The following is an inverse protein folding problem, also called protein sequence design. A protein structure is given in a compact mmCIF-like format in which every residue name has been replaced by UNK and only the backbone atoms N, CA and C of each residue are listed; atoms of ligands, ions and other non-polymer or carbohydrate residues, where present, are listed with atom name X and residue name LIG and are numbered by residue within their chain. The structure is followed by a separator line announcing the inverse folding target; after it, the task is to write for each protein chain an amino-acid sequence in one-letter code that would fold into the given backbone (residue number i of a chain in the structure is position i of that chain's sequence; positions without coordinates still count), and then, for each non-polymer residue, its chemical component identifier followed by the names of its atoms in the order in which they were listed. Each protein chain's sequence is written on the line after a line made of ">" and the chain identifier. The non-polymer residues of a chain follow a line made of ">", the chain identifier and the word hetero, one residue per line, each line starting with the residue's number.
data_IF_554673589743
#
_entry.id   IF_554673589743
#
_cell.length_a   1.000
_cell.length_b   1.000
_cell.length_c   1.000
_cell.angle_alpha   90.00
_cell.angle_beta   90.00
_cell.angle_gamma   90.00
#
_symmetry.space_group_name_H-M   'P 1'
#
loop_
_entity.id
_entity.type
_entity.pdbx_description
1 polymer ?
#
# COMPACT_ATOMS: atom_id res chain seq x y z
N UNK A 1 30.43 8.86 1.33
CA UNK A 1 29.82 8.35 0.30
C UNK A 1 28.42 9.56 0.10
N UNK A 2 28.51 10.42 -0.42
CA UNK A 2 26.99 11.33 -0.80
C UNK A 2 25.58 10.84 -1.16
N UNK A 3 25.03 10.48 -0.18
CA UNK A 3 23.84 9.92 -0.10
C UNK A 3 22.95 11.26 -0.34
N UNK A 4 22.33 11.67 -1.80
CA UNK A 4 21.45 12.23 -2.31
C UNK A 4 20.35 12.29 -1.61
N UNK A 5 19.94 13.08 -0.77
CA UNK A 5 18.49 13.49 0.16
C UNK A 5 17.49 13.61 -0.83
N UNK A 6 17.06 13.26 -1.95
CA UNK A 6 16.42 13.51 -3.08
C UNK A 6 16.06 12.26 -3.62
N UNK A 7 16.36 11.09 -3.32
CA UNK A 7 16.31 9.86 -3.55
C UNK A 7 15.66 8.58 -3.17
N UNK A 8 15.02 9.07 -1.87
CA UNK A 8 13.98 8.12 -0.84
C UNK A 8 12.52 8.62 -0.72
N UNK A 9 11.75 7.72 -1.17
CA UNK A 9 10.26 8.25 -0.55
C UNK A 9 9.64 8.29 0.65
N UNK A 10 10.49 7.59 1.32
CA UNK A 10 10.09 7.36 2.53
C UNK A 10 11.02 6.20 3.62
N UNK A 11 10.75 6.87 5.07
CA UNK A 11 11.63 5.68 5.96
C UNK A 11 12.08 4.58 5.88
N UNK A 12 11.03 3.51 5.03
CA UNK A 12 11.33 2.82 4.18
C UNK A 12 11.47 2.33 3.88
N UNK A 13 12.01 3.01 2.16
CA UNK A 13 13.02 3.30 1.21
C UNK A 13 13.99 3.15 1.86
N UNK A 14 14.58 3.90 2.24
CA UNK A 14 15.73 3.85 3.16
C UNK A 14 15.99 2.41 3.78
N UNK A 15 15.35 2.67 4.46
CA UNK A 15 15.36 1.10 5.56
C UNK A 15 16.08 -0.35 4.60
N UNK A 16 14.39 -0.12 3.39
CA UNK A 16 15.62 -1.45 2.26
C UNK A 16 16.60 -0.99 1.51
N UNK A 17 16.71 -0.03 1.23
CA UNK A 17 18.00 0.74 0.68
C UNK A 17 19.35 0.18 1.32
N UNK A 18 19.53 -0.05 3.09
CA UNK A 18 20.39 0.04 3.46
C UNK A 18 20.30 -1.94 4.31
N UNK A 19 18.89 -2.28 3.93
CA UNK A 19 18.86 -3.98 4.15
C UNK A 19 19.46 -4.41 2.96
N UNK A 20 19.13 -3.83 1.61
CA UNK A 20 19.91 -4.23 0.45
C UNK A 20 21.02 -4.59 0.16
N UNK A 21 21.80 -3.62 0.75
CA UNK A 21 23.70 -3.49 1.52
C UNK A 21 24.44 -5.00 1.73
N UNK A 22 23.41 -5.26 2.26
CA UNK A 22 24.18 -6.50 3.11
C UNK A 22 24.26 -8.12 2.04
N UNK A 23 23.26 -7.76 0.81
CA UNK A 23 22.87 -8.70 0.07
C UNK A 23 22.61 -10.48 0.43
N UNK A 24 22.12 -10.46 1.30
CA UNK A 24 21.61 -11.24 2.52
C UNK A 24 19.78 -11.64 2.72
N UNK A 25 19.49 -12.44 3.18
CA UNK A 25 18.18 -12.28 3.57
C UNK A 25 17.34 -11.16 4.19
N UNK A 26 16.50 -10.78 4.36
CA UNK A 26 16.00 -9.52 4.82
C UNK A 26 15.86 -10.04 6.76
N UNK A 27 15.70 -11.35 6.89
CA UNK A 27 15.49 -11.84 8.09
C UNK A 27 16.78 -12.13 8.85
N UNK A 28 17.78 -12.32 8.23
CA UNK A 28 19.67 -12.75 8.35
C UNK A 28 20.13 -11.40 8.73
N UNK A 29 19.85 -10.42 8.43
CA UNK A 29 20.65 -9.08 8.59
C UNK A 29 20.59 -8.62 10.03
N UNK A 30 21.76 -7.94 9.95
CA UNK A 30 22.49 -7.65 11.87
C UNK A 30 21.27 -6.12 11.79
N UNK A 31 20.30 -6.63 12.42
CA UNK A 31 19.31 -5.02 12.33
C UNK A 31 19.68 -3.80 13.23
N UNK A 32 20.59 -4.24 14.18
CA UNK A 32 21.57 -2.97 14.98
C UNK A 32 22.40 -2.72 14.21
N UNK A 33 22.86 -3.07 13.24
CA UNK A 33 23.80 -1.90 12.41
C UNK A 33 22.95 -1.37 11.32
N UNK A 34 22.20 -1.85 10.92
CA UNK A 34 21.23 -1.06 10.06
C UNK A 34 20.20 0.15 10.74
N UNK A 35 19.98 -0.36 11.77
CA UNK A 35 19.48 1.23 12.67
C UNK A 35 20.28 1.99 13.38
N UNK A 36 22.21 1.43 13.37
CA UNK A 36 22.74 2.62 13.70
C UNK A 36 23.14 3.48 12.30
N UNK A 37 23.20 2.92 10.81
CA UNK A 37 23.46 3.54 9.37
C UNK A 37 22.08 4.66 9.85
N UNK A 38 21.02 3.70 10.21
CA UNK A 38 19.62 4.52 9.82
C UNK A 38 19.38 6.18 10.83
N UNK A 39 19.96 5.93 12.09
CA UNK A 39 20.00 7.19 13.10
C UNK A 39 21.51 7.82 12.69
N UNK A 40 22.19 7.55 12.45
CA UNK A 40 23.47 8.36 11.64
C UNK A 40 22.99 9.11 10.28
N UNK A 41 21.99 8.51 9.50
CA UNK A 41 21.56 9.25 8.48
C UNK A 41 20.52 10.66 9.11
N UNK A 42 19.65 9.96 9.90
CA UNK A 42 18.50 11.37 9.90
C UNK A 42 19.30 11.98 11.05
N UNK A 43 20.39 11.97 11.41
CA UNK A 43 21.44 12.89 12.52
C UNK A 43 21.89 14.08 11.68
N UNK A 44 22.76 13.06 10.48
CA UNK A 44 23.27 14.32 9.09
C UNK A 44 22.62 15.55 8.74
N UNK A 45 21.24 14.50 8.65
CA UNK A 45 20.01 15.47 7.95
C UNK A 45 19.85 16.85 8.72
N UNK A 46 19.83 16.35 10.14
CA UNK A 46 19.42 17.61 10.79
C UNK A 46 20.43 18.59 11.47
N UNK A 47 21.72 18.15 11.15
CA UNK A 47 22.65 18.95 10.57
C UNK A 47 23.21 19.82 9.63
N UNK A 48 22.51 18.98 8.72
CA UNK A 48 22.49 19.84 7.34
C UNK A 48 21.38 20.68 7.46
N UNK A 49 20.63 21.16 8.65
CA UNK A 49 19.74 22.23 8.42
C UNK A 49 18.79 21.42 7.59
N UNK A 50 18.44 20.43 7.04
CA UNK A 50 17.12 20.25 6.53
C UNK A 50 16.20 19.49 7.17
N UNK A 51 14.88 19.46 6.58
CA UNK A 51 13.55 19.95 7.13
C UNK A 51 13.51 18.13 7.27
N UNK A 52 13.45 17.40 7.83
CA UNK A 52 13.44 16.31 8.22
C UNK A 52 11.80 15.75 8.68
N UNK A 53 11.21 15.41 7.66
CA UNK A 53 9.48 15.13 7.81
C UNK A 53 9.62 13.72 9.01
N UNK A 54 8.54 14.36 9.58
CA UNK A 54 7.66 13.40 11.01
C UNK A 54 8.03 12.01 10.76
N UNK A 55 7.70 11.65 9.67
CA UNK A 55 8.05 9.84 9.38
C UNK A 55 8.90 9.39 9.93
N UNK A 56 10.26 9.71 9.42
CA UNK A 56 11.71 10.03 9.61
C UNK A 56 11.95 10.19 11.14
N UNK A 57 11.37 10.74 12.04
CA UNK A 57 11.44 10.96 13.11
C UNK A 57 10.84 9.76 14.21
N UNK A 58 9.26 9.71 13.58
CA UNK A 58 8.60 8.11 14.03
C UNK A 58 9.39 7.21 14.02
N UNK A 59 9.94 6.80 12.90
CA UNK A 59 10.96 5.39 12.49
C UNK A 59 12.38 5.73 13.23
N UNK A 60 12.77 6.52 13.55
CA UNK A 60 13.50 6.74 14.36
C UNK A 60 13.42 6.33 15.70
N UNK A 61 12.36 6.85 16.44
CA UNK A 61 11.44 6.51 17.71
C UNK A 61 11.53 5.45 17.85
N UNK A 62 10.90 4.51 16.62
CA UNK A 62 10.68 3.35 16.80
C UNK A 62 11.86 2.10 16.96
N UNK A 63 13.01 2.71 16.21
CA UNK A 63 14.01 2.31 15.92
C UNK A 63 15.16 1.95 17.15
N UNK A 64 15.14 3.08 17.92
CA UNK A 64 15.94 3.47 19.35
C UNK A 64 14.85 2.46 20.15
N UNK A 65 13.79 2.53 20.11
CA UNK A 65 13.35 1.33 21.01
C UNK A 65 13.79 0.19 21.26
N UNK A 66 13.35 -0.29 20.10
CA UNK A 66 14.44 -1.83 19.37
C UNK A 66 15.47 -1.94 19.29
N UNK A 67 16.35 -0.86 19.74
CA UNK A 67 17.99 -1.12 19.89
C UNK A 67 17.89 -1.10 21.64
N UNK A 68 17.46 -0.52 22.06
CA UNK A 68 17.09 -0.31 23.76
C UNK A 68 17.05 -1.61 24.01
N UNK A 69 15.86 -2.50 23.62
CA UNK A 69 15.57 -3.43 24.05
C UNK A 69 16.57 -4.36 24.01
N UNK A 70 17.02 -4.67 22.82
CA UNK A 70 18.38 -5.54 22.47
C UNK A 70 19.66 -5.31 23.60
N UNK A 71 19.43 -4.36 23.78
CA UNK A 71 20.89 -4.02 24.65
C UNK A 71 21.02 -4.68 26.23
N UNK A 72 19.32 -4.42 26.69
CA UNK A 72 19.01 -4.90 27.70
C UNK A 72 19.10 -6.30 28.29
N UNK A 73 19.14 -6.57 29.40
CA UNK A 73 19.64 -8.01 30.28
C UNK A 73 18.24 -9.09 29.73
N UNK A 74 17.98 -9.88 28.94
CA UNK A 74 16.88 -10.94 28.66
C UNK A 74 15.81 -11.10 29.95
N UNK A 75 15.27 -10.57 30.56
CA UNK A 75 14.54 -11.11 31.92
C UNK A 75 13.17 -11.99 30.97
N UNK A 76 13.03 -13.31 31.43
CA UNK A 76 12.28 -14.47 31.36
C UNK A 76 11.31 -13.83 30.65
N UNK A 77 10.38 -12.83 31.12
CA UNK A 77 9.18 -12.90 30.83
C UNK A 77 8.72 -11.81 29.76
N UNK A 78 9.97 -11.08 29.40
CA UNK A 78 9.85 -10.50 28.31
C UNK A 78 10.24 -10.84 27.02
N UNK A 79 10.49 -12.05 26.50
CA UNK A 79 11.35 -12.49 25.43
C UNK A 79 10.27 -12.25 24.16
N UNK A 80 8.68 -12.31 24.34
CA UNK A 80 7.98 -12.57 23.31
C UNK A 80 7.54 -10.92 22.68
N UNK A 81 7.49 -9.96 23.85
CA UNK A 81 7.12 -8.97 22.98
C UNK A 81 8.27 -8.75 22.48
N UNK A 82 9.46 -8.86 21.82
CA UNK A 82 10.47 -8.44 21.71
C UNK A 82 10.89 -8.44 20.39
N UNK A 83 10.76 -9.91 19.93
CA UNK A 83 11.40 -10.59 18.80
C UNK A 83 9.69 -9.90 17.97
N UNK A 84 8.26 -9.90 18.49
CA UNK A 84 7.61 -9.45 17.86
C UNK A 84 7.80 -7.75 16.96
N UNK A 85 8.64 -7.06 17.79
CA UNK A 85 8.74 -5.53 16.68
C UNK A 85 9.47 -5.77 15.96
N UNK A 86 10.19 -6.15 16.21
CA UNK A 86 11.58 -6.65 15.14
C UNK A 86 11.15 -7.55 14.15
N UNK A 87 10.50 -8.57 14.00
CA UNK A 87 9.50 -9.28 13.60
C UNK A 87 8.87 -8.54 12.55
N UNK A 88 7.97 -7.60 12.98
CA UNK A 88 7.47 -7.10 12.57
C UNK A 88 7.69 -5.83 11.32
N UNK A 89 8.55 -4.96 11.79
CA UNK A 89 9.32 -3.83 11.45
C UNK A 89 9.97 -4.70 9.86
N UNK A 90 10.67 -5.90 10.16
CA UNK A 90 11.30 -6.72 9.27
C UNK A 90 10.37 -7.00 7.65
N UNK A 91 8.81 -7.51 8.12
CA UNK A 91 7.77 -7.77 7.84
C UNK A 91 7.16 -6.62 6.88
N UNK A 92 7.48 -5.24 7.17
CA UNK A 92 6.56 -4.56 6.97
C UNK A 92 8.36 -3.50 5.95
N UNK A 93 9.31 -4.02 5.75
CA UNK A 93 10.35 -4.17 4.92
C UNK A 93 10.36 -4.64 3.81
N UNK A 94 9.55 -5.79 4.31
CA UNK A 94 9.51 -6.80 2.78
C UNK A 94 8.08 -6.72 2.07
N UNK A 95 7.39 -6.32 2.68
CA UNK A 95 5.69 -5.59 2.46
C UNK A 95 5.96 -4.77 1.43
N UNK A 96 7.09 -3.55 1.58
CA UNK A 96 7.47 -2.36 0.93
C UNK A 96 8.21 -2.98 -0.34
N UNK A 97 8.79 -3.37 0.20
CA UNK A 97 10.10 -4.50 -1.28
C UNK A 97 8.91 -5.16 -2.42
N UNK A 98 7.77 -6.24 -1.80
CA UNK A 98 6.83 -6.18 -2.69
C UNK A 98 6.19 -5.42 -3.48
N UNK A 99 5.68 -4.31 -2.74
CA UNK A 99 4.82 -3.10 -3.63
C UNK A 99 5.72 -2.36 -4.35
N UNK A 100 6.64 -2.26 -3.90
CA UNK A 100 7.68 -1.38 -5.21
C UNK A 100 8.32 -1.95 -6.00
N UNK A 101 8.34 -3.57 -5.88
CA UNK A 101 8.42 -4.00 -7.21
C UNK A 101 7.56 -4.28 -8.41
N UNK A 102 6.20 -4.41 -7.82
CA UNK A 102 4.68 -4.22 -8.25
C UNK A 102 4.99 -3.00 -8.96
N UNK A 103 4.72 -2.17 -8.16
CA UNK A 103 5.14 0.08 -8.97
C UNK A 103 5.87 -0.14 -10.20
N UNK A 104 7.35 -0.91 -10.05
CA UNK A 104 8.14 -0.92 -11.28
C UNK A 104 7.32 -1.68 -12.64
N UNK A 105 6.94 -3.06 -11.99
CA UNK A 105 6.23 -3.61 -13.30
C UNK A 105 5.10 -2.66 -14.12
N UNK A 106 4.47 -1.79 -12.76
CA UNK A 106 3.06 -1.06 -13.28
C UNK A 106 3.23 -0.06 -14.06
N UNK A 107 4.79 0.38 -13.55
CA UNK A 107 4.81 1.80 -14.68
C UNK A 107 5.30 1.11 -16.04
N UNK A 108 6.25 0.15 -16.24
CA UNK A 108 6.51 -1.15 -17.43
C UNK A 108 5.33 -1.09 -18.10
N UNK A 109 4.01 -1.13 -17.83
CA UNK A 109 2.92 -1.99 -17.98
C UNK A 109 1.89 -0.52 -18.71
N UNK A 110 2.17 0.47 -17.63
CA UNK A 110 1.94 1.93 -18.36
C UNK A 110 2.40 2.57 -19.16
N UNK A 111 3.41 2.35 -19.41
CA UNK A 111 4.46 2.96 -20.48
C UNK A 111 4.57 2.06 -21.91
N UNK A 112 3.97 1.04 -21.73
CA UNK A 112 3.32 0.31 -23.36
C UNK A 112 2.16 0.44 -23.51
N UNK A 113 0.81 0.71 -22.57
CA UNK A 113 -0.37 1.09 -22.57
C UNK A 113 -0.37 2.59 -23.27
N UNK A 114 0.99 3.46 -22.77
CA UNK A 114 0.91 4.90 -23.24
C UNK A 114 1.10 4.55 -24.81
N UNK A 115 1.74 3.58 -25.51
CA UNK A 115 1.75 3.75 -26.94
C UNK A 115 0.40 3.26 -27.69
N UNK A 116 -0.51 3.15 -27.34
CA UNK A 116 -1.49 1.98 -27.76
C UNK A 116 -2.79 3.09 -27.98
N UNK A 117 -3.60 3.79 -28.96
CA UNK A 117 -4.95 5.33 -28.56
C UNK A 117 -5.88 3.90 -28.78
N UNK A 118 -7.00 4.34 -28.01
CA UNK A 118 -8.01 3.32 -27.98
C UNK A 118 -8.66 4.56 -29.15
N UNK A 119 -9.54 3.83 -30.00
CA UNK A 119 -10.50 4.37 -31.12
C UNK A 119 -11.97 4.48 -30.49
N UNK A 120 -12.85 5.38 -30.17
CA UNK A 120 -14.20 5.54 -29.76
C UNK A 120 -14.63 4.80 -30.20
N UNK A 121 -16.24 4.26 -29.55
CA UNK A 121 -16.63 2.99 -30.35
C UNK A 121 -17.27 3.91 -31.49
N UNK A 122 -16.84 3.14 -32.83
CA UNK A 122 -18.08 3.58 -34.17
C UNK A 122 -19.50 2.43 -34.09
N UNK A 123 -20.18 3.49 -34.40
CA UNK A 123 -21.52 2.54 -34.61
C UNK A 123 -21.50 2.18 -36.32
N UNK A 124 -21.30 0.97 -36.26
CA UNK A 124 -21.41 0.38 -37.38
C UNK A 124 -22.79 0.46 -38.53
N UNK A 125 -22.81 1.06 -38.77
CA UNK A 125 -24.67 1.05 -39.31
C UNK A 125 -23.98 0.12 -40.46
N UNK A 126 -24.47 -0.97 -40.95
CA UNK A 126 -24.65 -1.82 -41.66
C UNK A 126 -26.00 -1.88 -42.43
N UNK A 127 -26.13 -0.81 -43.74
CA UNK A 127 -27.22 -0.51 -44.48
C UNK A 127 -27.96 -1.50 -45.20
N UNK A 128 -27.48 -3.16 -45.66
CA UNK A 128 -27.67 -4.27 -45.98
C UNK A 128 -27.81 -5.23 -44.83
N UNK A 129 -27.78 -4.78 -43.61
CA UNK A 129 -28.07 -6.47 -42.63
C UNK A 129 -29.69 -6.81 -42.40
N UNK A 130 -29.69 -7.59 -43.27
CA UNK A 130 -31.03 -8.34 -43.11
C UNK A 130 -30.77 -9.06 -41.58
N UNK A 131 -31.98 -8.86 -40.82
CA UNK A 131 -32.17 -9.19 -39.68
C UNK A 131 -32.51 -10.83 -39.65
N UNK A 132 -31.83 -11.34 -39.57
CA UNK A 132 -32.05 -13.11 -39.75
C UNK A 132 -32.50 -13.16 -38.27
N UNK A 133 -33.56 -13.24 -37.97
CA UNK A 133 -33.98 -13.94 -36.38
C UNK A 133 -33.87 -15.41 -36.40
N UNK A 134 -32.63 -15.58 -36.23
CA UNK A 134 -32.39 -17.00 -35.56
C UNK A 134 -32.90 -17.38 -33.84
N UNK A 135 -33.23 -16.36 -33.34
CA UNK A 135 -33.82 -16.25 -32.15
C UNK A 135 -34.60 -16.77 -31.30
N UNK A 136 -35.28 -17.60 -30.65
CA UNK A 136 -36.30 -18.24 -30.03
C UNK A 136 -36.81 -17.08 -29.34
N UNK A 137 -38.25 -17.50 -28.78
CA UNK A 137 -38.94 -16.79 -27.12
C UNK A 137 -38.41 -17.20 -26.23
N UNK A 138 -37.21 -18.34 -26.48
CA UNK A 138 -36.21 -18.92 -25.14
C UNK A 138 -35.28 -17.76 -25.28
N UNK A 139 -34.57 -17.49 -25.97
CA UNK A 139 -33.78 -17.00 -26.01
C UNK A 139 -33.98 -15.67 -25.44
N UNK A 140 -34.86 -15.18 -25.73
CA UNK A 140 -35.16 -13.69 -25.34
C UNK A 140 -35.41 -13.81 -23.96
N UNK A 141 -36.08 -14.73 -23.59
CA UNK A 141 -36.59 -15.12 -21.77
C UNK A 141 -34.90 -14.98 -21.26
N UNK A 142 -34.53 -15.81 -21.96
CA UNK A 142 -32.54 -16.44 -21.42
C UNK A 142 -31.93 -14.68 -21.01
N UNK A 143 -32.07 -14.22 -22.47
CA UNK A 143 -31.14 -12.40 -22.09
C UNK A 143 -32.33 -11.55 -21.13
N UNK A 144 -33.44 -11.74 -21.35
CA UNK A 144 -33.96 -10.62 -20.72
C UNK A 144 -33.37 -11.56 -18.75
N UNK A 145 -34.03 -12.67 -18.44
CA UNK A 145 -33.64 -13.19 -16.83
C UNK A 145 -32.06 -12.82 -16.62
N UNK A 146 -31.14 -12.66 -17.88
CA UNK A 146 -29.67 -12.38 -17.55
C UNK A 146 -29.30 -10.76 -17.06
N UNK A 147 -29.92 -9.96 -17.77
CA UNK A 147 -30.04 -8.81 -17.37
C UNK A 147 -30.81 -8.25 -15.94
N UNK A 148 -32.15 -8.92 -15.96
CA UNK A 148 -32.70 -8.73 -14.73
C UNK A 148 -31.68 -8.94 -13.54
N UNK A 149 -30.77 -10.02 -13.53
CA UNK A 149 -30.15 -10.01 -12.88
C UNK A 149 -28.98 -9.81 -12.35
N UNK A 150 -28.25 -8.98 -13.38
CA UNK A 150 -27.18 -8.63 -13.40
C UNK A 150 -27.56 -6.33 -12.84
N UNK A 151 -28.74 -6.28 -13.04
CA UNK A 151 -29.18 -4.86 -12.62
C UNK A 151 -29.76 -5.45 -11.06
N UNK A 152 -30.66 -6.46 -10.57
CA UNK A 152 -30.25 -6.25 -9.38
C UNK A 152 -29.46 -6.95 -8.77
N UNK A 153 -28.13 -7.05 -9.14
CA UNK A 153 -27.07 -7.47 -8.60
C UNK A 153 -25.96 -5.66 -8.20
N UNK A 154 -26.20 -4.90 -9.36
CA UNK A 154 -26.08 -3.41 -9.44
C UNK A 154 -27.14 -2.57 -8.72
N UNK A 155 -28.53 -2.88 -8.29
CA UNK A 155 -28.85 -2.83 -6.96
C UNK A 155 -28.45 -2.85 -5.73
N UNK A 156 -28.52 -4.00 -5.27
CA UNK A 156 -27.66 -5.10 -4.33
C UNK A 156 -25.99 -4.04 -3.91
N UNK A 157 -25.57 -4.18 -4.57
CA UNK A 157 -24.40 -3.10 -4.66
C UNK A 157 -24.13 -1.65 -4.32
N UNK A 158 -25.52 -1.12 -4.94
CA UNK A 158 -25.61 0.59 -4.90
C UNK A 158 -26.47 1.06 -3.40
N UNK A 159 -26.86 0.08 -2.49
CA UNK A 159 -27.84 0.18 -1.51
C UNK A 159 -26.87 0.57 -0.34
N UNK A 160 -25.49 0.42 -0.20
CA UNK A 160 -25.06 0.05 0.84
C UNK A 160 -25.01 1.98 1.52
N UNK A 161 -26.23 2.39 2.38
CA UNK A 161 -26.07 3.65 2.32
C UNK A 161 -25.50 3.44 3.81
N UNK A 162 -24.61 4.40 3.69
CA UNK A 162 -23.46 4.92 4.58
C UNK A 162 -24.11 5.58 5.84
N UNK A 163 -25.29 5.44 6.76
CA UNK A 163 -26.00 5.97 7.91
C UNK A 163 -24.85 6.20 8.84
N UNK A 164 -24.48 7.81 8.44
CA UNK A 164 -23.37 9.03 9.45
C UNK A 164 -24.41 9.04 10.29
N UNK A 165 -23.86 8.45 11.04
CA UNK A 165 -24.24 8.73 12.98
C UNK A 165 -23.92 10.20 13.44
N UNK A 166 -24.77 11.03 13.32
CA UNK A 166 -24.92 12.56 13.42
C UNK A 166 -25.14 12.57 14.92
N UNK A 167 -23.62 12.34 15.46
CA UNK A 167 -23.78 12.96 17.00
C UNK A 167 -23.42 14.41 16.90
N UNK A 168 -24.79 14.74 17.30
CA UNK A 168 -23.92 16.44 17.44
C UNK A 168 -23.33 16.85 19.02
N UNK A 169 -22.55 17.18 19.07
CA UNK A 169 -21.47 17.85 20.36
C UNK A 169 -22.44 18.25 21.11
N UNK A 170 -23.97 18.83 20.93
CA UNK A 170 -24.64 19.40 21.79
C UNK A 170 -25.48 18.34 22.75
N UNK A 171 -26.12 16.83 22.19
CA UNK A 171 -26.32 16.25 22.81
C UNK A 171 -24.95 15.00 24.17
N UNK A 172 -23.60 15.10 23.51
CA UNK A 172 -22.87 14.23 24.04
C UNK A 172 -22.58 15.43 25.53
N UNK A 173 -22.90 16.92 25.84
CA UNK A 173 -22.78 17.65 26.83
C UNK A 173 -24.14 17.53 27.98
N UNK A 174 -25.32 16.77 27.28
CA UNK A 174 -26.38 16.34 28.52
C UNK A 174 -25.90 15.27 29.50
N UNK A 175 -25.09 14.51 29.15
CA UNK A 175 -24.26 13.22 29.80
C UNK A 175 -23.23 13.41 30.77
N UNK A 176 -22.83 14.12 30.85
CA UNK A 176 -21.70 14.91 31.99
C UNK A 176 -22.55 15.92 33.49
#
# INVERSE_FOLDING_TARGET
>A
MDIKLKDFEGPLDLLLHLVSKYQMDIYDVPITEVIEQYLAYVSTLQAMRLEVTGEYMVMASQLMLIKSRKLLPKVAEVTDLEDDLEQDLLSQIEEYRKFKLLGEQLEVKHQDRAQYYSKAPTELIYEDAELVHDKTTIDLFLAFSTLLTKKKEEFSKSHTTILRDEYKIEDMMVIV
#
